data_IF_468880299326
#
_entry.id   IF_468880299326
#
_cell.length_a   1.000
_cell.length_b   1.000
_cell.length_c   1.000
_cell.angle_alpha   90.00
_cell.angle_beta   90.00
_cell.angle_gamma   90.00
#
_symmetry.space_group_name_H-M   'P 1'
#
loop_
_entity.id
_entity.type
_entity.pdbx_description
1 polymer ?
#
# COMPACT_ATOMS: atom_id res chain seq x y z
N UNK A 1 10.09 4.74 14.01
CA UNK A 1 9.38 3.84 14.04
C UNK A 1 10.28 2.34 14.04
N UNK A 2 9.20 1.74 14.87
CA UNK A 2 9.42 1.08 15.73
C UNK A 2 8.98 -0.35 14.61
N UNK A 3 8.69 -0.95 13.48
CA UNK A 3 8.12 -1.65 12.36
C UNK A 3 9.24 -2.77 11.94
N UNK A 4 9.20 -3.88 12.01
CA UNK A 4 10.15 -5.16 10.89
C UNK A 4 9.61 -5.31 10.20
N UNK A 5 10.22 -6.08 8.97
CA UNK A 5 9.53 -5.89 7.72
C UNK A 5 9.84 -7.11 7.58
N UNK A 6 8.87 -8.58 7.77
CA UNK A 6 9.15 -9.43 7.50
C UNK A 6 9.05 -10.26 6.07
N UNK A 7 9.51 -11.39 5.00
CA UNK A 7 9.00 -11.67 4.52
C UNK A 7 8.92 -10.89 2.63
N UNK A 8 10.02 -10.02 2.91
CA UNK A 8 10.21 -9.13 2.05
C UNK A 8 10.83 -9.74 0.46
N UNK A 9 10.39 -8.89 -0.51
CA UNK A 9 10.74 -9.53 -1.52
C UNK A 9 11.36 -8.64 -2.01
N UNK A 10 12.11 -8.74 -2.88
CA UNK A 10 13.16 -7.27 -3.71
C UNK A 10 12.51 -6.71 -4.64
N UNK A 11 12.71 -5.72 -4.61
CA UNK A 11 11.96 -4.85 -5.69
C UNK A 11 13.05 -4.66 -7.02
N UNK A 12 12.36 -5.39 -8.10
CA UNK A 12 13.15 -5.23 -8.70
C UNK A 12 13.68 -3.68 -9.37
N UNK A 13 14.68 -3.62 -10.46
CA UNK A 13 15.46 -2.30 -10.38
C UNK A 13 14.79 -1.51 -11.72
N UNK A 14 13.88 -2.11 -12.07
CA UNK A 14 13.38 -1.73 -13.19
C UNK A 14 11.46 -1.24 -12.69
N UNK A 15 11.22 -1.54 -11.90
CA UNK A 15 10.48 -2.40 -11.47
C UNK A 15 9.37 -0.91 -11.01
N UNK A 16 9.74 0.15 -10.44
CA UNK A 16 8.77 1.31 -10.71
C UNK A 16 8.73 2.14 -11.57
N UNK A 17 9.92 2.06 -12.39
CA UNK A 17 10.24 2.66 -13.80
C UNK A 17 8.42 2.32 -14.43
N UNK A 18 8.50 0.59 -14.32
CA UNK A 18 7.59 -0.11 -15.38
C UNK A 18 6.15 0.27 -14.92
N UNK A 19 5.51 -0.03 -13.73
CA UNK A 19 4.48 0.40 -12.99
C UNK A 19 3.82 2.01 -13.01
N UNK A 20 5.07 2.93 -13.57
CA UNK A 20 4.63 4.37 -13.64
C UNK A 20 4.00 4.48 -14.99
N UNK A 21 5.19 3.40 -15.77
CA UNK A 21 4.73 3.67 -17.45
C UNK A 21 3.16 3.33 -17.91
N UNK A 22 3.36 1.83 -17.42
CA UNK A 22 2.10 0.87 -17.58
C UNK A 22 0.84 1.37 -17.02
N UNK A 23 0.36 2.06 -15.78
CA UNK A 23 -0.60 2.50 -14.87
C UNK A 23 -0.63 4.54 -15.64
N UNK A 24 0.04 4.62 -15.98
CA UNK A 24 0.35 6.26 -16.10
C UNK A 24 -0.11 6.67 -14.74
N UNK A 25 0.83 6.46 -13.47
CA UNK A 25 0.34 7.36 -12.12
C UNK A 25 1.87 7.34 -11.57
N UNK A 26 2.13 8.28 -10.74
CA UNK A 26 3.18 9.05 -9.85
C UNK A 26 2.89 8.38 -8.16
N UNK A 27 4.36 7.58 -8.15
CA UNK A 27 5.08 7.52 -7.12
C UNK A 27 5.48 8.22 -6.47
N UNK A 28 4.96 8.47 -5.52
CA UNK A 28 5.70 9.52 -4.52
C UNK A 28 7.23 9.09 -4.06
N UNK A 29 7.86 9.94 -3.48
CA UNK A 29 9.54 9.45 -2.91
C UNK A 29 9.05 8.78 -1.88
N UNK A 30 8.26 9.07 -0.50
CA UNK A 30 7.99 8.64 0.58
C UNK A 30 7.61 6.88 0.32
N UNK A 31 7.07 6.59 -0.55
CA UNK A 31 6.18 5.62 -1.10
C UNK A 31 7.19 4.64 -1.59
N UNK A 32 8.25 5.54 -2.46
CA UNK A 32 9.03 4.64 -3.05
C UNK A 32 10.35 4.32 -1.83
N UNK A 33 10.42 5.12 -0.91
CA UNK A 33 11.45 4.56 -0.42
C UNK A 33 10.90 3.62 0.59
N UNK A 34 9.71 3.48 0.99
CA UNK A 34 9.35 2.60 1.87
C UNK A 34 9.09 1.27 0.60
N UNK A 35 8.91 1.28 -0.31
CA UNK A 35 9.17 0.03 -0.96
C UNK A 35 10.51 -0.44 -0.90
N UNK A 36 11.91 0.32 -1.28
CA UNK A 36 12.89 0.01 -1.02
C UNK A 36 13.06 -0.75 -0.18
N UNK A 37 12.64 -1.32 1.11
CA UNK A 37 13.21 -1.44 2.47
C UNK A 37 11.92 -2.47 2.54
N UNK A 38 10.56 -2.59 2.16
CA UNK A 38 9.11 -3.29 2.49
C UNK A 38 8.29 -3.75 1.79
N UNK A 39 8.99 -3.86 0.17
CA UNK A 39 8.18 -4.37 -1.05
C UNK A 39 7.79 -5.85 -0.75
N UNK A 40 6.20 -6.07 -0.56
CA UNK A 40 5.71 -7.36 -0.20
C UNK A 40 5.97 -7.93 1.22
N UNK A 41 6.31 -6.85 1.86
CA UNK A 41 7.04 -7.49 3.50
C UNK A 41 5.83 -7.25 4.21
N UNK A 42 5.49 -7.73 5.24
CA UNK A 42 4.66 -7.89 6.30
C UNK A 42 4.73 -7.05 7.73
N UNK A 43 4.54 -6.52 8.07
CA UNK A 43 4.95 -5.12 9.08
C UNK A 43 4.65 -6.07 10.40
N UNK A 44 5.67 -5.99 11.60
CA UNK A 44 5.43 -6.38 12.76
C UNK A 44 4.89 -5.76 13.61
N UNK A 45 3.79 -4.83 13.29
CA UNK A 45 2.81 -4.39 13.97
C UNK A 45 1.54 -4.33 13.01
N UNK A 46 0.48 -5.22 13.01
CA UNK A 46 -0.15 -4.73 11.86
C UNK A 46 -1.64 -4.39 11.61
N UNK A 47 -2.02 -3.69 12.92
CA UNK A 47 -3.07 -3.10 13.28
C UNK A 47 -3.14 -1.96 13.09
N UNK A 48 -4.24 -1.25 13.13
CA UNK A 48 -4.63 0.42 12.77
C UNK A 48 -6.07 0.68 13.11
N UNK A 49 -6.30 1.92 13.94
CA UNK A 49 -7.95 2.25 14.30
C UNK A 49 -7.86 3.19 13.15
N UNK A 50 -9.39 2.48 12.16
CA UNK A 50 -10.01 3.52 11.34
C UNK A 50 -11.44 4.38 11.86
N UNK A 51 -11.22 5.55 12.82
CA UNK A 51 -12.15 5.56 13.75
C UNK A 51 -12.64 4.91 15.12
N UNK A 52 -13.74 4.21 15.17
CA UNK A 52 -13.75 3.47 16.28
C UNK A 52 -13.15 2.37 15.65
N UNK A 53 -13.05 1.70 14.60
CA UNK A 53 -12.89 -0.24 13.77
C UNK A 53 -11.41 -0.46 14.29
N UNK A 54 -11.48 -1.33 14.52
CA UNK A 54 -9.75 -1.66 14.07
C UNK A 54 -9.83 -2.46 13.13
N UNK A 55 -8.50 -1.86 12.40
CA UNK A 55 -8.69 -2.81 10.56
C UNK A 55 -6.87 -3.06 10.38
N UNK A 56 -7.06 -4.27 9.72
CA UNK A 56 -5.18 -4.53 9.82
C UNK A 56 -4.41 -4.28 8.40
N UNK A 57 -3.07 -4.33 8.61
CA UNK A 57 -2.44 -3.85 7.60
C UNK A 57 -1.42 -5.34 7.72
N UNK A 58 -1.97 -5.79 6.49
CA UNK A 58 -1.41 -7.32 6.47
C UNK A 58 0.13 -7.26 5.59
N UNK A 59 0.35 -6.80 4.63
CA UNK A 59 1.34 -6.78 3.84
C UNK A 59 1.39 -5.46 2.83
N UNK A 60 2.43 -5.02 2.97
CA UNK A 60 2.72 -4.42 1.33
C UNK A 60 2.68 -5.19 0.47
N UNK A 61 2.09 -4.32 -0.90
CA UNK A 61 1.82 -4.84 -2.28
C UNK A 61 3.12 -5.03 -2.67
N UNK A 62 3.41 -5.97 -3.67
CA UNK A 62 4.41 -6.25 -4.59
C UNK A 62 4.21 -5.41 -5.65
N UNK A 63 5.48 -4.26 -5.96
CA UNK A 63 5.65 -3.67 -7.20
C UNK A 63 6.14 -4.20 -8.47
N UNK A 64 7.22 -5.66 -8.09
CA UNK A 64 7.42 -6.16 -9.13
C UNK A 64 6.39 -6.30 -10.25
N UNK A 65 6.94 -6.32 -11.64
CA UNK A 65 5.76 -6.62 -12.97
C UNK A 65 5.80 -8.63 -12.60
N UNK A 66 4.80 -9.28 -12.90
CA UNK A 66 4.42 -10.31 -13.20
C UNK A 66 5.00 -11.19 -11.87
N UNK A 67 4.83 -10.67 -10.62
CA UNK A 67 4.75 -11.25 -9.52
C UNK A 67 3.69 -12.46 -9.30
N UNK A 68 4.44 -13.39 -8.72
CA UNK A 68 3.52 -14.72 -8.83
C UNK A 68 3.96 -15.31 -6.78
N UNK A 69 4.76 -14.38 -6.48
CA UNK A 69 4.78 -14.60 -4.79
C UNK A 69 4.08 -14.66 -3.76
N UNK A 70 3.56 -13.25 -4.48
CA UNK A 70 2.88 -12.29 -3.38
C UNK A 70 1.64 -11.52 -3.69
N UNK A 71 0.53 -10.93 -3.56
CA UNK A 71 -0.18 -9.98 -3.67
C UNK A 71 0.69 -8.63 -3.96
N UNK A 72 -0.10 -8.11 -5.37
CA UNK A 72 0.86 -7.54 -6.42
C UNK A 72 -0.26 -5.78 -6.26
N UNK A 73 1.31 -4.79 -6.71
CA UNK A 73 0.14 -3.73 -7.04
C UNK A 73 -0.67 -3.99 -8.70
N UNK A 74 0.07 -4.79 -9.52
CA UNK A 74 -0.81 -4.97 -11.11
C UNK A 74 -1.93 -5.65 -10.61
N UNK A 75 -2.13 -6.51 -9.69
CA UNK A 75 -3.61 -7.38 -9.21
C UNK A 75 -4.52 -6.06 -8.49
N UNK A 76 -3.85 -5.43 -8.08
CA UNK A 76 -4.92 -4.39 -7.37
C UNK A 76 -5.37 -3.09 -8.27
N UNK A 77 -4.64 -2.74 -9.49
CA UNK A 77 -4.95 -1.82 -10.09
C UNK A 77 -6.09 -2.36 -11.00
N UNK A 78 -6.40 -3.63 -11.09
CA UNK A 78 -7.69 -4.08 -11.76
C UNK A 78 -9.34 -3.85 -11.01
N UNK A 79 -9.02 -3.20 -9.63
CA UNK A 79 -10.39 -2.68 -9.35
C UNK A 79 -10.37 -1.18 -9.77
N UNK A 80 -9.73 -0.73 -10.71
CA UNK A 80 -9.97 0.15 -11.23
C UNK A 80 -10.29 1.71 -10.56
N UNK A 81 -9.01 1.50 -9.33
CA UNK A 81 -8.89 2.94 -8.35
C UNK A 81 -8.90 4.47 -9.36
N UNK A 82 -8.96 5.29 -8.93
CA UNK A 82 -9.26 6.88 -9.79
C UNK A 82 -7.29 6.98 -9.54
N UNK A 83 -6.93 7.20 -10.91
CA UNK A 83 -4.96 7.42 -10.62
C UNK A 83 -4.13 8.59 -9.96
N UNK A 84 -5.47 8.89 -8.85
CA UNK A 84 -4.76 9.65 -7.43
C UNK A 84 -4.83 9.05 -6.63
N UNK A 85 -5.37 7.71 -6.59
CA UNK A 85 -5.29 6.48 -5.38
C UNK A 85 -4.41 4.95 -5.86
N UNK A 86 -3.29 5.39 -5.31
CA UNK A 86 -2.12 4.22 -5.41
C UNK A 86 -2.63 3.26 -4.50
N UNK A 87 -3.30 1.73 -4.71
CA UNK A 87 -2.68 0.83 -3.58
C UNK A 87 -1.42 0.32 -3.16
N UNK A 88 -1.61 0.29 -1.51
CA UNK A 88 0.44 -0.35 -1.73
C UNK A 88 0.55 -0.96 -0.69
N UNK A 89 -0.82 -1.48 0.34
CA UNK A 89 -1.13 -2.35 1.20
C UNK A 89 -2.44 -3.17 1.25
N UNK A 90 -2.37 -4.42 1.94
CA UNK A 90 -3.47 -5.42 1.63
C UNK A 90 -4.00 -6.09 2.76
N UNK A 91 -5.27 -6.21 3.61
CA UNK A 91 -5.81 -7.19 4.50
C UNK A 91 -6.04 -8.49 3.97
N UNK A 92 -6.67 -9.49 4.63
CA UNK A 92 -6.79 -10.88 4.64
C UNK A 92 -8.00 -10.56 4.16
N UNK A 93 -8.93 -9.48 3.88
CA UNK A 93 -10.23 -9.59 3.35
C UNK A 93 -10.31 -8.97 2.05
N UNK A 94 -9.03 -8.82 1.39
CA UNK A 94 -9.61 -7.98 0.05
C UNK A 94 -9.84 -6.59 0.31
N UNK A 95 -9.53 -5.95 1.19
CA UNK A 95 -9.48 -4.26 1.14
C UNK A 95 -8.08 -4.10 1.03
N UNK A 96 -7.89 -2.99 0.74
CA UNK A 96 -6.96 -1.90 0.60
C UNK A 96 -6.06 -1.11 1.05
N UNK A 97 -4.89 -0.97 1.53
CA UNK A 97 -4.74 0.70 2.10
C UNK A 97 -3.97 1.42 0.76
N UNK A 98 -4.46 2.79 0.42
CA UNK A 98 -3.54 3.18 -0.49
C UNK A 98 -3.40 4.55 -0.23
N UNK A 99 -2.68 5.17 -1.10
CA UNK A 99 -1.94 6.72 -1.03
C UNK A 99 -3.03 7.21 -1.71
N UNK A 100 -3.05 8.71 -1.27
CA UNK A 100 -4.22 9.81 -1.81
C UNK A 100 -2.96 10.78 -2.26
N UNK A 101 -2.37 10.59 -3.58
CA UNK A 101 -0.84 11.44 -4.36
C UNK A 101 -1.67 13.21 -4.33
N UNK A 102 -2.47 13.28 -4.39
CA UNK A 102 -3.30 15.08 -4.06
C UNK A 102 -3.32 15.43 -3.14
N UNK A 103 -3.30 14.54 -2.08
CA UNK A 103 -2.64 15.25 -0.65
C UNK A 103 -1.59 14.40 0.21
N UNK A 104 -1.48 13.55 -0.24
CA UNK A 104 -0.50 12.60 0.59
C UNK A 104 -0.82 12.12 1.56
N UNK A 105 -2.53 11.64 1.58
CA UNK A 105 -2.85 10.84 2.86
C UNK A 105 -3.15 9.66 2.31
N UNK A 106 -3.30 9.15 3.68
CA UNK A 106 -3.61 7.27 2.93
C UNK A 106 -5.04 7.12 3.71
N UNK A 107 -5.42 6.37 2.56
CA UNK A 107 -6.87 6.07 2.61
C UNK A 107 -7.06 4.18 2.85
N UNK A 108 -8.12 3.83 2.91
CA UNK A 108 -8.48 2.67 3.53
C UNK A 108 -9.96 2.33 2.52
N UNK A 109 -9.58 1.42 1.49
CA UNK A 109 -10.31 1.11 0.37
C UNK A 109 -10.93 -0.64 1.21
N UNK A 110 -12.76 -0.07 1.88
CA UNK A 110 -13.55 -1.34 1.48
C UNK A 110 -14.28 -1.82 0.42
N UNK A 111 -13.74 -2.89 -0.16
CA UNK A 111 -14.20 -3.59 -1.03
C UNK A 111 -15.48 -3.65 -1.37
N UNK A 112 -16.09 -4.18 0.27
CA UNK A 112 -17.69 -4.32 0.26
C UNK A 112 -18.77 -3.31 -0.16
N UNK A 113 -18.55 -1.92 0.52
CA UNK A 113 -19.27 -0.95 0.42
C UNK A 113 -18.41 -0.30 -0.51
N UNK A 114 -17.39 -0.46 -1.64
CA UNK A 114 -16.56 0.47 -2.46
C UNK A 114 -16.71 2.06 -2.38
N UNK A 115 -16.10 2.26 -0.67
CA UNK A 115 -15.65 3.33 -0.16
C UNK A 115 -14.30 3.94 0.23
N UNK A 116 -13.65 4.74 0.12
CA UNK A 116 -12.54 5.30 0.52
C UNK A 116 -12.75 6.17 2.12
N UNK A 117 -11.77 5.97 3.00
CA UNK A 117 -12.00 6.12 4.21
C UNK A 117 -10.96 6.67 4.64
N UNK A 118 -10.24 8.42 5.27
CA UNK A 118 -8.78 8.43 5.67
C UNK A 118 -8.52 8.20 6.61
N UNK A 119 -7.07 7.35 6.75
CA UNK A 119 -6.70 6.41 7.70
C UNK A 119 -5.43 7.31 8.36
N UNK A 120 -5.07 8.57 8.16
CA UNK A 120 -3.90 9.01 8.28
C UNK A 120 -3.83 10.42 7.60
N UNK A 121 -3.08 11.10 7.64
CA UNK A 121 -2.58 12.37 6.88
C UNK A 121 -1.40 12.20 6.11
N UNK A 122 -1.00 11.30 6.33
CA UNK A 122 0.48 11.41 5.61
C UNK A 122 1.16 9.67 5.84
N UNK A 123 1.92 8.98 5.06
CA UNK A 123 1.96 7.49 4.97
C UNK A 123 2.79 7.48 6.68
N UNK A 124 3.78 8.63 7.34
CA UNK A 124 4.90 8.66 8.29
C UNK A 124 4.04 8.34 9.79
N UNK A 125 2.50 9.43 9.24
CA UNK A 125 1.95 9.19 10.08
C UNK A 125 0.91 7.95 10.61
N UNK A 126 0.73 7.42 9.80
CA UNK A 126 0.07 6.16 9.22
C UNK A 126 0.77 5.02 9.50
N UNK A 127 2.35 5.19 9.27
CA UNK A 127 3.06 3.97 10.03
C UNK A 127 3.67 3.98 11.46
N UNK A 128 3.23 5.19 11.98
CA UNK A 128 3.55 5.34 13.68
C UNK A 128 2.18 5.26 14.37
N UNK A 129 1.10 4.91 13.90
CA UNK A 129 -0.03 4.56 14.10
C UNK A 129 -0.36 3.43 14.16
N UNK A 130 0.57 2.43 13.73
CA UNK A 130 0.38 0.86 13.47
C UNK A 130 0.87 0.63 14.94
N UNK A 131 0.32 -0.58 15.57
CA UNK A 131 0.18 -1.45 16.89
C UNK A 131 0.29 -3.03 16.55
#
# INVERSE_FOLDING_TARGET
>A
MNIEWKYKIDLADNALSEMTSKYQVVIPDDLKELLKVANAATPSKTRFMLKVDEKVFGAVLSFNPNEKEADSFESAMNIGFEKNILPFGIDSFGNYICYNTDNGSIVFFDHEEDNLEEAASTLEDFLNKLY
#
